data_IF_900131503717
#
_entry.id   IF_900131503717
#
_cell.length_a   1.000
_cell.length_b   1.000
_cell.length_c   1.000
_cell.angle_alpha   90.00
_cell.angle_beta   90.00
_cell.angle_gamma   90.00
#
_symmetry.space_group_name_H-M   'P 1'
#
loop_
_entity.id
_entity.type
_entity.pdbx_description
1 polymer ?
#
# COMPACT_ATOMS: atom_id res chain seq x y z
N UNK A 1 9.27 7.11 23.60
CA UNK A 1 8.15 8.55 22.94
C UNK A 1 7.30 8.07 22.30
N UNK A 2 6.17 7.44 22.75
CA UNK A 2 5.46 6.52 21.56
C UNK A 2 4.51 7.24 20.57
N UNK A 3 5.68 8.02 19.84
CA UNK A 3 5.10 8.68 18.85
C UNK A 3 5.55 8.61 17.28
N UNK A 4 7.15 8.53 17.07
CA UNK A 4 7.96 8.56 16.05
C UNK A 4 7.31 7.58 15.14
N UNK A 5 7.65 6.05 15.55
CA UNK A 5 7.37 5.33 14.78
C UNK A 5 5.47 4.95 14.28
N UNK A 6 4.86 5.28 15.02
CA UNK A 6 3.23 5.95 14.35
C UNK A 6 2.89 6.87 13.80
N UNK A 7 3.81 7.79 13.56
CA UNK A 7 4.10 8.82 12.82
C UNK A 7 4.84 8.45 11.41
N UNK A 8 5.46 7.79 11.44
CA UNK A 8 6.20 7.06 10.51
C UNK A 8 5.56 6.15 9.64
N UNK A 9 4.71 4.81 10.44
CA UNK A 9 3.58 4.21 10.04
C UNK A 9 2.87 4.90 9.28
N UNK A 10 1.55 6.28 9.87
CA UNK A 10 0.70 7.03 9.32
C UNK A 10 0.91 7.00 7.69
N UNK A 11 2.60 8.13 7.65
CA UNK A 11 2.90 8.65 6.61
C UNK A 11 3.19 7.51 5.20
N UNK A 12 3.75 6.44 5.70
CA UNK A 12 3.73 5.39 4.36
C UNK A 12 2.77 4.74 4.34
N UNK A 13 1.47 4.90 5.57
CA UNK A 13 0.22 4.24 4.70
C UNK A 13 -0.57 5.26 4.30
N UNK A 14 -0.32 6.44 4.68
CA UNK A 14 -1.35 7.46 3.48
C UNK A 14 -0.64 7.84 2.06
N UNK A 15 1.19 7.05 1.78
CA UNK A 15 1.31 7.13 0.58
C UNK A 15 0.87 5.86 -0.32
N UNK A 16 0.92 4.81 0.47
CA UNK A 16 0.09 3.99 -0.19
C UNK A 16 -1.21 4.07 -0.61
N UNK A 17 -2.14 4.60 -0.09
CA UNK A 17 -3.78 4.74 0.18
C UNK A 17 -3.45 5.64 -1.19
N UNK A 18 -3.15 6.71 -1.15
CA UNK A 18 -2.76 7.63 -2.43
C UNK A 18 -2.85 7.23 -3.67
N UNK A 19 -0.96 6.07 -3.41
CA UNK A 19 -1.21 5.28 -5.13
C UNK A 19 -1.71 4.09 -5.35
N UNK A 20 -2.78 3.91 -4.78
CA UNK A 20 -3.89 2.57 -4.99
C UNK A 20 -5.11 3.08 -5.16
N UNK A 21 -5.56 4.68 -4.66
CA UNK A 21 -6.38 5.46 -5.00
C UNK A 21 -6.42 5.48 -6.52
N UNK A 22 -4.93 6.05 -7.10
CA UNK A 22 -4.80 6.77 -8.42
C UNK A 22 -4.53 5.17 -9.21
N UNK A 23 -4.13 4.41 -9.25
CA UNK A 23 -4.29 2.83 -9.76
C UNK A 23 -5.73 2.89 -9.80
N UNK A 24 -6.79 2.41 -8.77
CA UNK A 24 -7.90 2.14 -9.23
C UNK A 24 -9.06 3.70 -10.06
N UNK A 25 -8.27 4.62 -10.00
CA UNK A 25 -9.01 5.79 -10.74
C UNK A 25 -8.94 5.20 -12.12
N UNK A 26 -7.56 4.72 -12.44
CA UNK A 26 -7.76 3.94 -14.39
C UNK A 26 -8.63 2.77 -14.41
N UNK A 27 -9.40 2.27 -13.68
CA UNK A 27 -10.31 1.26 -13.86
C UNK A 27 -11.91 1.31 -13.06
N UNK A 28 -12.34 0.86 -13.56
CA UNK A 28 -14.21 1.33 -13.46
C UNK A 28 -14.24 0.39 -11.57
N UNK A 29 -13.60 0.20 -10.94
CA UNK A 29 -13.85 0.13 -9.35
C UNK A 29 -13.69 1.23 -8.86
N UNK A 30 -15.48 1.95 -8.07
CA UNK A 30 -15.37 2.50 -6.95
C UNK A 30 -14.64 2.44 -5.72
N UNK A 31 -13.77 2.30 -4.49
CA UNK A 31 -13.84 1.50 -3.55
C UNK A 31 -13.68 3.16 -2.85
N UNK A 32 -15.18 3.68 -1.96
CA UNK A 32 -15.39 4.63 -0.93
C UNK A 32 -14.63 4.33 0.47
N UNK A 33 -14.35 3.20 0.40
CA UNK A 33 -13.70 3.33 2.08
C UNK A 33 -12.55 1.68 1.61
N UNK A 34 -11.31 2.51 2.27
CA UNK A 34 -10.16 1.52 2.52
C UNK A 34 -8.94 2.13 3.39
N UNK A 35 -8.97 0.80 4.16
CA UNK A 35 -8.68 0.97 5.20
C UNK A 35 -7.18 0.17 5.26
N UNK A 36 -5.81 1.03 5.27
CA UNK A 36 -4.36 -0.19 5.06
C UNK A 36 -3.81 -0.16 6.88
N UNK A 37 -3.60 -1.26 7.32
CA UNK A 37 -2.89 -0.84 8.40
C UNK A 37 -1.94 -1.81 8.64
N UNK A 38 -1.35 -1.41 9.53
CA UNK A 38 -0.15 -2.62 9.70
C UNK A 38 0.07 -3.35 11.32
N UNK A 39 0.08 -4.18 11.28
CA UNK A 39 0.10 -4.81 12.83
C UNK A 39 1.56 -4.68 13.36
N UNK A 40 1.64 -5.24 15.00
CA UNK A 40 3.05 -4.86 15.12
C UNK A 40 4.09 -6.12 14.89
N UNK A 41 3.55 -7.02 14.27
CA UNK A 41 4.32 -8.34 13.94
C UNK A 41 4.40 -8.00 12.25
N UNK A 42 4.50 -6.84 11.38
CA UNK A 42 5.01 -6.54 10.50
C UNK A 42 3.54 -7.13 9.39
N UNK A 43 2.38 -7.69 9.80
CA UNK A 43 1.48 -7.53 8.42
C UNK A 43 0.49 -6.74 8.41
N UNK A 44 0.19 -6.56 6.95
CA UNK A 44 -0.67 -5.48 6.26
C UNK A 44 -1.97 -5.85 6.63
N UNK A 45 -2.90 -5.50 7.17
CA UNK A 45 -3.82 -5.44 7.07
C UNK A 45 -5.23 -4.35 6.42
N UNK A 46 -5.83 -4.94 5.02
CA UNK A 46 -6.89 -4.45 4.19
C UNK A 46 -7.92 -4.55 4.46
N UNK A 47 -9.02 -3.43 5.17
CA UNK A 47 -10.31 -3.58 4.84
C UNK A 47 -10.70 -2.78 4.35
N UNK A 48 -12.40 -3.28 3.46
CA UNK A 48 -12.94 -2.63 2.35
C UNK A 48 -14.36 -2.85 2.61
N UNK A 49 -15.46 -2.19 2.27
CA UNK A 49 -16.74 -2.42 2.05
C UNK A 49 -17.14 -2.90 0.80
N UNK A 50 -16.18 -4.11 0.08
CA UNK A 50 -16.31 -4.22 -0.79
C UNK A 50 -16.57 -5.93 -0.49
N UNK A 51 -16.92 -6.66 -1.88
CA UNK A 51 -17.04 -7.84 -1.53
C UNK A 51 -15.94 -8.83 -1.62
N UNK A 52 -15.60 -9.77 -1.57
CA UNK A 52 -14.37 -10.80 -1.22
C UNK A 52 -13.51 -10.93 -2.17
N UNK A 53 -13.90 -10.99 -3.50
CA UNK A 53 -13.04 -11.04 -4.77
C UNK A 53 -12.46 -9.59 -4.93
N UNK A 54 -13.37 -8.79 -5.09
CA UNK A 54 -12.90 -7.01 -5.06
C UNK A 54 -11.88 -6.98 -3.93
N UNK A 55 -11.89 -7.61 -2.65
CA UNK A 55 -10.95 -7.17 -1.24
C UNK A 55 -9.43 -8.14 -2.30
N UNK A 56 -9.66 -9.30 -2.63
CA UNK A 56 -8.36 -10.18 -3.16
C UNK A 56 -7.57 -9.43 -4.38
N UNK A 57 -8.36 -8.79 -5.42
CA UNK A 57 -7.47 -8.50 -6.52
C UNK A 57 -6.96 -7.17 -5.90
N UNK A 58 -7.53 -6.30 -4.95
CA UNK A 58 -6.81 -5.00 -4.38
C UNK A 58 -5.24 -5.33 -3.86
N UNK A 59 -5.40 -6.61 -2.72
CA UNK A 59 -4.45 -7.38 -1.99
C UNK A 59 -3.35 -7.47 -3.26
N UNK A 60 -3.51 -8.31 -4.08
CA UNK A 60 -2.91 -9.12 -5.54
C UNK A 60 -2.12 -7.79 -6.04
N UNK A 61 -2.89 -6.83 -5.89
CA UNK A 61 -2.16 -6.27 -6.89
C UNK A 61 -0.83 -5.19 -5.92
N UNK A 62 -1.61 -5.37 -4.58
CA UNK A 62 -0.73 -4.30 -3.37
C UNK A 62 0.67 -5.51 -3.56
N UNK A 63 0.63 -6.32 -4.00
CA UNK A 63 1.68 -6.85 -3.83
C UNK A 63 2.39 -7.05 -5.23
N UNK A 64 2.00 -6.66 -6.25
CA UNK A 64 2.40 -6.48 -7.59
C UNK A 64 3.72 -5.22 -7.89
N UNK A 65 2.99 -3.86 -6.71
CA UNK A 65 3.05 -2.96 -6.61
C UNK A 65 4.66 -3.39 -5.60
N UNK A 66 4.30 -3.73 -4.74
CA UNK A 66 5.67 -3.97 -3.62
C UNK A 66 6.70 -4.44 -4.26
N UNK A 67 6.71 -5.56 -5.08
CA UNK A 67 7.09 -6.20 -6.00
C UNK A 67 8.30 -5.41 -6.86
N UNK A 68 7.30 -4.50 -7.84
CA UNK A 68 8.01 -4.25 -8.88
C UNK A 68 9.04 -2.70 -8.17
N UNK A 69 8.54 -2.36 -6.57
CA UNK A 69 9.54 -0.92 -6.07
C UNK A 69 10.69 -2.25 -5.62
N UNK A 70 10.82 -3.06 -5.36
CA UNK A 70 11.66 -4.03 -4.71
C UNK A 70 12.89 -4.54 -6.32
N UNK A 71 12.12 -4.52 -7.28
CA UNK A 71 12.61 -5.11 -8.47
C UNK A 71 13.75 -3.51 -9.30
N UNK A 72 12.90 -2.78 -8.53
CA UNK A 72 13.85 -0.92 -9.14
C UNK A 72 15.06 -1.16 -8.89
N UNK A 73 16.18 -0.76 -9.37
CA UNK A 73 17.36 -0.44 -9.17
C UNK A 73 17.48 0.84 -8.65
N UNK A 74 17.61 0.87 -6.86
CA UNK A 74 17.78 2.16 -6.14
C UNK A 74 18.97 2.82 -7.01
N UNK A 75 18.32 3.78 -7.84
CA UNK A 75 19.01 4.81 -8.46
C UNK A 75 20.20 5.59 -7.67
N UNK A 76 20.99 5.36 -7.02
CA UNK A 76 21.88 5.84 -5.83
C UNK A 76 23.15 5.14 -5.99
N UNK A 77 23.89 4.12 -6.59
CA UNK A 77 24.60 3.18 -6.52
C UNK A 77 26.26 4.22 -7.95
N UNK A 78 26.38 5.50 -7.32
CA UNK A 78 27.73 5.48 -8.14
C UNK A 78 28.77 4.83 -7.56
N UNK A 79 29.40 4.13 -8.82
CA UNK A 79 30.89 3.39 -8.50
C UNK A 79 31.40 4.06 -8.76
N UNK A 80 32.80 4.79 -8.39
CA UNK A 80 34.12 5.50 -8.63
C UNK A 80 35.10 4.57 -9.23
#
# INVERSE_FOLDING_TARGET
MPDDDAAILEAVLSEIDGLLRRRLEGTQLAVPHLIIAATKDGQAVLRSNVDPNTLRSIGEDTIEIADEITRQPTEGGTTH
#
